data_IF_678932167552
#
_entry.id   IF_678932167552
#
_cell.length_a   1.000
_cell.length_b   1.000
_cell.length_c   1.000
_cell.angle_alpha   90.00
_cell.angle_beta   90.00
_cell.angle_gamma   90.00
#
_symmetry.space_group_name_H-M   'P 1'
#
loop_
_entity.id
_entity.type
_entity.pdbx_description
1 polymer ?
#
# COMPACT_ATOMS: atom_id res chain seq x y z
N UNK A 1 37.41 6.14 -45.70
CA UNK A 1 37.05 5.40 -45.03
C UNK A 1 36.54 6.28 -43.62
N UNK A 2 35.37 6.95 -43.22
CA UNK A 2 34.83 7.56 -42.27
C UNK A 2 34.22 7.11 -41.39
N UNK A 3 34.72 6.49 -40.36
CA UNK A 3 34.34 5.95 -39.14
C UNK A 3 33.19 6.44 -38.52
N UNK A 4 32.56 6.39 -38.68
CA UNK A 4 30.93 7.17 -37.49
C UNK A 4 31.17 6.64 -36.04
N UNK A 5 31.11 7.77 -35.22
CA UNK A 5 31.59 7.55 -33.82
C UNK A 5 29.98 6.66 -33.19
N UNK A 6 30.68 5.64 -32.52
CA UNK A 6 28.96 5.21 -32.09
C UNK A 6 28.83 5.99 -30.57
N UNK A 7 27.52 6.32 -30.51
CA UNK A 7 27.30 7.03 -29.79
C UNK A 7 26.85 6.17 -28.67
N UNK A 8 27.23 6.34 -27.58
CA UNK A 8 27.24 5.47 -25.90
C UNK A 8 25.90 6.41 -25.27
N UNK A 9 24.98 5.58 -25.02
CA UNK A 9 23.86 5.59 -24.92
C UNK A 9 23.88 5.61 -23.46
N UNK A 10 23.93 6.97 -22.70
CA UNK A 10 23.71 6.42 -21.00
C UNK A 10 22.38 6.70 -20.55
N UNK A 11 21.66 5.79 -20.05
CA UNK A 11 20.90 5.18 -19.30
C UNK A 11 20.30 6.45 -18.06
N UNK A 12 20.31 7.39 -18.21
CA UNK A 12 20.19 8.59 -17.31
C UNK A 12 18.50 9.64 -17.54
N UNK A 13 16.90 9.04 -17.47
CA UNK A 13 15.69 9.33 -17.57
C UNK A 13 15.01 8.44 -17.23
N UNK A 14 15.20 7.72 -15.95
CA UNK A 14 14.32 7.11 -15.75
C UNK A 14 12.91 8.35 -14.94
N UNK A 15 11.89 8.76 -15.23
CA UNK A 15 11.20 9.82 -14.84
C UNK A 15 11.28 9.65 -12.73
N UNK A 16 11.55 10.56 -12.58
CA UNK A 16 11.12 10.90 -11.17
C UNK A 16 9.46 10.23 -10.57
N UNK A 17 9.27 9.16 -10.23
CA UNK A 17 8.24 8.42 -9.84
C UNK A 17 7.46 9.07 -8.48
N UNK A 18 8.79 10.18 -7.57
CA UNK A 18 8.75 9.48 -6.31
C UNK A 18 7.99 11.30 -6.15
N UNK A 19 8.32 12.03 -6.89
CA UNK A 19 7.23 13.51 -6.39
C UNK A 19 5.89 13.88 -6.07
N UNK A 20 4.47 12.49 -6.98
CA UNK A 20 3.49 12.62 -7.18
C UNK A 20 3.55 11.63 -6.16
N UNK A 21 3.82 11.02 -5.06
CA UNK A 21 3.00 9.76 -3.85
C UNK A 21 2.87 10.64 -3.50
N UNK A 22 1.57 10.01 -2.35
CA UNK A 22 1.00 10.68 -1.26
C UNK A 22 1.62 11.06 -0.10
N UNK A 23 1.58 11.94 0.56
CA UNK A 23 2.23 11.67 2.38
C UNK A 23 2.28 9.91 2.80
N UNK A 24 1.08 9.52 2.88
CA UNK A 24 1.03 7.75 3.26
C UNK A 24 1.54 6.92 2.02
N UNK A 25 1.91 7.44 1.22
CA UNK A 25 2.25 6.19 0.47
C UNK A 25 4.10 6.51 0.40
N UNK A 26 4.20 7.73 0.43
CA UNK A 26 5.87 7.73 0.76
C UNK A 26 6.27 7.54 2.34
N UNK A 27 5.59 7.66 2.96
CA UNK A 27 5.46 6.86 4.76
C UNK A 27 5.39 5.47 4.34
N UNK A 28 4.67 4.83 4.14
CA UNK A 28 4.94 3.39 3.80
C UNK A 28 5.38 2.75 2.61
N UNK A 29 6.07 3.49 1.77
CA UNK A 29 7.37 2.90 0.96
C UNK A 29 8.67 3.06 2.00
N UNK A 30 8.76 3.66 3.26
CA UNK A 30 9.96 4.06 3.50
C UNK A 30 9.69 2.68 4.82
N UNK A 31 9.19 2.30 4.91
CA UNK A 31 8.52 0.70 6.33
C UNK A 31 9.39 -0.53 5.40
N UNK A 32 10.13 -1.34 6.45
CA UNK A 32 10.23 -2.47 6.46
C UNK A 32 9.18 -3.16 6.61
N UNK A 33 8.94 -4.49 5.78
CA UNK A 33 8.13 -5.47 6.05
C UNK A 33 7.77 -5.56 7.95
N UNK A 34 8.92 -5.75 8.34
CA UNK A 34 8.53 -5.98 9.87
C UNK A 34 8.12 -4.73 10.47
N UNK A 35 8.23 -3.53 10.02
CA UNK A 35 7.46 -2.00 10.26
C UNK A 35 5.79 -2.07 10.19
N UNK A 36 5.80 -2.67 9.05
CA UNK A 36 4.02 -2.56 8.64
C UNK A 36 3.78 -4.19 9.49
N UNK A 37 4.47 -4.69 9.56
CA UNK A 37 3.97 -5.97 11.03
C UNK A 37 3.76 -5.90 12.25
N UNK A 38 4.72 -4.63 12.72
CA UNK A 38 4.83 -3.89 14.30
C UNK A 38 3.53 -2.86 13.94
N UNK A 39 2.98 -2.35 13.15
CA UNK A 39 1.53 -1.27 13.20
C UNK A 39 0.98 -2.33 12.97
N UNK A 40 0.22 -3.15 12.18
CA UNK A 40 -1.02 -4.49 11.82
C UNK A 40 -0.81 -5.41 12.80
N UNK A 41 0.59 -5.86 13.43
CA UNK A 41 0.49 -7.10 13.93
C UNK A 41 0.51 -8.53 13.09
N UNK A 42 1.23 -9.39 13.54
CA UNK A 42 1.60 -10.41 12.75
C UNK A 42 0.06 -11.11 12.15
N UNK A 43 -0.23 -11.88 12.45
CA UNK A 43 -0.90 -12.31 12.04
C UNK A 43 -1.75 -11.85 11.06
N UNK A 44 -2.10 -10.80 11.14
CA UNK A 44 -3.38 -9.38 10.09
C UNK A 44 -1.47 -9.20 9.27
N UNK A 45 -0.45 -9.06 9.02
CA UNK A 45 0.00 -8.89 8.24
C UNK A 45 0.56 -10.21 7.73
N UNK A 46 1.02 -11.13 7.72
CA UNK A 46 1.11 -12.32 6.83
C UNK A 46 0.13 -12.80 6.35
N UNK A 47 -1.54 -12.09 6.97
CA UNK A 47 -2.80 -12.78 6.17
C UNK A 47 -2.96 -11.71 4.79
N UNK A 48 -2.23 -10.38 5.15
CA UNK A 48 -2.66 -9.11 4.59
C UNK A 48 -1.89 -9.09 3.05
N UNK A 49 -0.80 -9.78 3.64
CA UNK A 49 0.61 -9.79 2.43
C UNK A 49 -0.16 -10.62 1.04
N UNK A 50 -0.45 -11.72 1.66
CA UNK A 50 -1.22 -12.65 0.63
C UNK A 50 -2.69 -11.70 -0.14
N UNK A 51 -3.32 -11.01 0.34
CA UNK A 51 -4.13 -10.20 -0.33
C UNK A 51 -3.53 -9.35 -1.48
N UNK A 52 -2.35 -8.31 -0.91
CA UNK A 52 -1.81 -7.79 -2.01
C UNK A 52 -1.63 -8.28 -2.98
N UNK A 53 -0.54 -9.74 -2.60
CA UNK A 53 0.33 -10.49 -3.53
C UNK A 53 -0.69 -11.06 -4.81
N UNK A 54 -2.25 -11.44 -4.58
CA UNK A 54 -2.86 -11.88 -5.39
C UNK A 54 -3.62 -11.00 -5.86
N UNK A 55 -3.34 -9.82 -6.47
CA UNK A 55 -4.05 -8.69 -6.55
C UNK A 55 -5.56 -8.56 -6.34
N UNK A 56 -5.74 -8.75 -5.13
CA UNK A 56 -7.02 -8.64 -4.29
C UNK A 56 -7.61 -7.43 -4.31
N UNK A 57 -7.16 -6.27 -4.60
CA UNK A 57 -7.42 -4.64 -4.29
C UNK A 57 -7.86 -4.34 -5.67
N UNK A 58 -9.05 -3.63 -5.28
CA UNK A 58 -9.61 -3.41 -6.41
C UNK A 58 -9.64 -0.98 -5.83
N UNK A 59 -10.15 -0.89 -6.67
CA UNK A 59 -10.60 0.65 -6.51
C UNK A 59 -9.52 1.31 -5.42
N UNK A 60 -8.18 0.76 -5.52
CA UNK A 60 -7.06 1.37 -4.57
C UNK A 60 -6.78 3.32 -5.19
N UNK A 61 -7.37 4.04 -4.02
CA UNK A 61 -7.38 5.27 -4.34
C UNK A 61 -6.51 6.21 -3.55
N UNK A 62 -5.40 7.08 -3.91
CA UNK A 62 -4.42 7.68 -2.66
C UNK A 62 -5.03 9.09 -2.50
N UNK A 63 -5.46 9.98 -1.13
CA UNK A 63 -6.07 10.93 -1.27
C UNK A 63 -5.42 11.39 -0.33
N UNK A 64 -3.89 11.76 -0.24
CA UNK A 64 -2.88 12.38 0.26
C UNK A 64 -2.63 11.81 1.65
N UNK A 65 -3.04 11.97 3.00
CA UNK A 65 -3.09 11.45 3.88
C UNK A 65 -3.65 10.30 4.26
N UNK A 66 -5.06 9.86 3.10
CA UNK A 66 -5.18 8.94 3.30
C UNK A 66 -5.79 8.02 2.18
N UNK A 67 -5.57 6.77 2.50
CA UNK A 67 -5.74 5.32 1.26
C UNK A 67 -6.76 5.08 1.31
N UNK A 68 -8.00 4.53 0.67
CA UNK A 68 -8.99 4.26 0.32
C UNK A 68 -8.82 2.58 -0.87
N UNK A 69 -9.43 1.66 -0.14
CA UNK A 69 -9.77 0.27 -0.91
C UNK A 69 -10.35 -0.53 -1.06
N UNK A 70 -10.91 -1.63 -2.01
CA UNK A 70 -11.22 -2.24 -1.86
C UNK A 70 -11.28 -3.83 -1.54
N UNK A 71 -11.26 -4.68 -0.97
CA UNK A 71 -10.95 -6.19 -1.16
C UNK A 71 -11.87 -6.86 -1.40
N UNK A 72 -11.57 -7.60 -2.36
CA UNK A 72 -12.37 -8.47 -3.46
C UNK A 72 -12.28 -10.01 -2.82
N UNK A 73 -13.20 -10.37 -2.28
CA UNK A 73 -13.07 -11.78 -1.63
C UNK A 73 -13.46 -12.84 -2.65
N UNK A 74 -13.24 -13.84 -2.69
CA UNK A 74 -13.63 -14.84 -3.52
C UNK A 74 -15.55 -15.41 -3.16
N UNK A 75 -14.91 -15.47 -1.91
CA UNK A 75 -16.64 -15.67 -0.77
C UNK A 75 -17.38 -14.83 0.01
N UNK A 76 -17.12 -13.60 -0.69
CA UNK A 76 -17.79 -12.27 -0.42
C UNK A 76 -18.86 -12.04 -1.29
N UNK A 77 -20.01 -11.77 -1.30
CA UNK A 77 -20.29 -10.79 -2.25
C UNK A 77 -19.97 -9.70 -2.17
N UNK A 78 -20.02 -8.47 -1.33
CA UNK A 78 -19.90 -7.08 -1.63
C UNK A 78 -17.76 -7.19 -0.99
N UNK A 79 -17.39 -6.32 -2.13
CA UNK A 79 -16.11 -6.18 -1.45
C UNK A 79 -15.72 -5.79 0.24
N UNK A 80 -14.84 -5.61 0.55
CA UNK A 80 -14.36 -5.02 2.00
C UNK A 80 -13.90 -3.63 1.31
N UNK A 81 -14.71 -2.67 1.77
CA UNK A 81 -14.29 -1.09 2.09
C UNK A 81 -12.94 -0.97 3.12
N UNK A 82 -12.23 -0.47 2.95
CA UNK A 82 -11.00 -0.74 3.82
C UNK A 82 -10.55 0.81 3.56
N UNK A 83 -10.22 1.91 4.48
CA UNK A 83 -9.69 3.02 4.57
C UNK A 83 -8.42 2.91 5.50
N UNK A 84 -7.50 4.12 5.38
CA UNK A 84 -5.92 3.65 6.44
C UNK A 84 -5.78 5.76 6.09
N UNK A 85 -5.18 6.07 7.43
CA UNK A 85 -5.45 7.51 7.02
C UNK A 85 -3.89 7.28 8.05
N UNK A 86 -3.01 8.14 7.13
CA UNK A 86 -1.70 9.00 8.73
C UNK A 86 -2.29 9.81 9.35
N UNK A 87 -2.42 9.95 10.51
CA UNK A 87 -2.68 10.46 11.92
C UNK A 87 -1.68 11.35 11.95
N UNK A 88 -1.69 12.60 13.46
CA UNK A 88 -0.40 12.92 13.67
C UNK A 88 0.47 11.66 14.71
N UNK A 89 1.69 12.21 14.45
CA UNK A 89 2.75 11.53 14.82
C UNK A 89 3.24 10.56 14.01
N UNK A 90 2.19 10.30 13.14
CA UNK A 90 3.10 9.07 11.92
C UNK A 90 2.33 7.93 12.33
N UNK A 91 1.06 8.52 12.85
CA UNK A 91 0.06 6.63 13.84
C UNK A 91 -1.01 6.64 12.51
N UNK A 92 -0.58 5.62 12.17
CA UNK A 92 -2.11 4.70 11.61
C UNK A 92 -3.07 4.65 12.04
N UNK A 93 -4.55 4.83 11.35
CA UNK A 93 -5.78 5.22 11.56
C UNK A 93 -6.43 4.43 10.25
N UNK A 94 -7.24 2.78 11.07
CA UNK A 94 -7.73 2.34 9.81
C UNK A 94 -9.24 2.25 10.33
N UNK A 95 -10.25 2.41 9.57
CA UNK A 95 -11.07 1.62 8.95
C UNK A 95 -11.82 0.43 7.99
N UNK A 96 -12.09 -0.40 8.82
CA UNK A 96 -12.81 -1.49 7.68
C UNK A 96 -14.16 -2.20 7.98
N UNK A 97 -14.91 -2.54 7.11
CA UNK A 97 -16.46 -3.23 7.03
C UNK A 97 -15.93 -4.57 7.52
N UNK A 98 -15.22 -5.16 7.39
CA UNK A 98 -14.80 -6.77 7.35
C UNK A 98 -14.84 -7.29 9.07
N UNK A 99 -15.53 -8.63 9.23
CA UNK A 99 -15.74 -8.80 10.60
C UNK A 99 -14.90 -8.99 11.73
N UNK A 100 -13.23 -8.29 10.77
CA UNK A 100 -12.17 -9.14 11.82
C UNK A 100 -11.30 -7.47 12.23
N UNK A 101 -12.11 -6.51 12.01
CA UNK A 101 -11.88 -5.42 12.33
C UNK A 101 -11.96 -5.10 13.73
N UNK A 102 -11.48 -4.35 14.54
CA UNK A 102 -11.38 -4.25 15.63
C UNK A 102 -11.25 -2.86 16.39
N UNK A 103 -11.45 -1.50 15.51
CA UNK A 103 -10.85 -0.40 15.85
C UNK A 103 -10.30 0.65 15.45
N UNK A 104 -9.99 1.77 15.54
CA UNK A 104 -9.12 2.37 14.42
C UNK A 104 -7.86 2.05 14.83
N UNK A 105 -7.30 1.73 15.82
CA UNK A 105 -5.61 1.59 16.01
C UNK A 105 -5.81 -0.55 15.65
N UNK A 106 -7.19 -1.25 15.27
CA UNK A 106 -7.33 -2.65 15.69
C UNK A 106 -6.82 -2.66 14.59
N UNK A 107 -5.31 -2.59 13.28
CA UNK A 107 -5.73 -3.28 12.23
C UNK A 107 -6.00 -4.42 11.82
N UNK A 108 -7.01 -4.77 10.83
CA UNK A 108 -7.51 -5.96 10.37
C UNK A 108 -6.01 -6.41 9.28
N UNK A 109 -6.58 -7.55 9.00
CA UNK A 109 -5.76 -8.43 7.47
C UNK A 109 -5.70 -7.38 6.11
N UNK A 110 -6.86 -6.61 5.87
CA UNK A 110 -7.26 -5.96 4.92
C UNK A 110 -6.85 -4.75 4.83
N UNK A 111 -6.40 -4.40 5.88
CA UNK A 111 -5.57 -2.88 6.31
C UNK A 111 -4.14 -3.10 6.05
N UNK A 112 -3.77 -4.17 6.32
CA UNK A 112 -2.60 -4.74 6.37
C UNK A 112 -1.81 -4.98 4.48
N UNK A 113 -3.13 -5.13 4.18
CA UNK A 113 -3.51 -5.25 2.35
C UNK A 113 -3.12 -4.13 1.79
N UNK A 114 -3.88 -3.36 2.06
CA UNK A 114 -3.46 -1.98 1.14
C UNK A 114 -2.08 -0.93 1.76
N UNK A 115 -1.51 -1.56 3.02
CA UNK A 115 -0.34 -1.19 3.42
C UNK A 115 0.53 -1.61 2.93
N UNK A 116 0.67 -2.66 2.12
CA UNK A 116 1.54 -3.28 1.39
C UNK A 116 1.28 -3.26 0.30
N UNK A 117 0.34 -2.86 -0.37
CA UNK A 117 0.30 -2.78 -1.55
C UNK A 117 0.54 -1.40 -2.04
N UNK A 118 0.86 -0.24 -0.99
CA UNK A 118 1.51 1.56 -1.64
C UNK A 118 3.07 1.32 -1.75
#
# INVERSE_FOLDING_TARGET
>A
MAESPVQEITPQDAPNEDSSKSPIAKRVGTMSDRAIQRVTGGNAFLRGRLYARRNAIANLRDEGEAVSGEIVVRNNAEPYRTTVRLGPENTFISECNCPGWRGPDGHCKHVAAILVAL
#
